data_IF_978612458737
#
_entry.id   IF_978612458737
#
_cell.length_a   1.000
_cell.length_b   1.000
_cell.length_c   1.000
_cell.angle_alpha   90.00
_cell.angle_beta   90.00
_cell.angle_gamma   90.00
#
_symmetry.space_group_name_H-M   'P 1'
#
loop_
_entity.id
_entity.type
_entity.pdbx_description
1 polymer ?
#
# COMPACT_ATOMS: atom_id res chain seq x y z
N UNK A 1 3.11 -7.42 -2.61
CA UNK A 1 2.13 -7.18 -1.91
C UNK A 1 2.20 -4.76 -1.96
N UNK A 2 1.63 -4.71 -2.86
CA UNK A 2 1.71 -3.17 -2.16
C UNK A 2 1.40 -2.61 -1.10
N UNK A 3 2.68 -2.11 -0.35
CA UNK A 3 2.71 -1.10 0.68
C UNK A 3 2.04 0.43 0.39
N UNK A 4 2.06 0.76 1.47
CA UNK A 4 1.95 2.68 0.98
C UNK A 4 2.73 3.08 0.30
N UNK A 5 4.13 3.11 -0.38
CA UNK A 5 5.27 3.94 -0.72
C UNK A 5 4.71 3.47 -2.49
N UNK A 6 4.72 2.14 -2.89
CA UNK A 6 4.34 1.87 -4.05
C UNK A 6 2.97 2.11 -4.13
N UNK A 7 2.03 2.32 -3.39
CA UNK A 7 0.72 2.99 -3.96
C UNK A 7 0.60 4.51 -3.96
N UNK A 8 1.63 4.96 -3.25
CA UNK A 8 1.74 6.62 -3.03
C UNK A 8 2.23 6.78 -4.35
N UNK A 9 3.10 6.00 -5.03
CA UNK A 9 3.70 5.95 -6.29
C UNK A 9 2.81 5.61 -7.39
N UNK A 10 2.14 4.79 -7.37
CA UNK A 10 0.71 4.64 -8.34
C UNK A 10 -0.11 5.31 -8.37
N UNK A 11 -0.61 6.62 -7.51
CA UNK A 11 -1.25 7.32 -7.60
C UNK A 11 -1.01 8.84 -8.04
N UNK A 12 0.74 8.89 -7.68
CA UNK A 12 1.35 10.20 -8.32
C UNK A 12 1.28 10.03 -9.93
N UNK A 13 1.47 8.71 -10.38
CA UNK A 13 1.51 8.66 -11.60
C UNK A 13 0.61 8.48 -12.26
N UNK A 14 -0.70 8.11 -11.94
CA UNK A 14 -2.04 8.19 -11.94
C UNK A 14 -2.76 9.42 -12.61
N UNK A 15 -2.34 10.32 -11.72
CA UNK A 15 -2.85 11.11 -11.63
C UNK A 15 -2.44 12.76 -12.75
N UNK A 16 -1.16 12.15 -13.38
CA UNK A 16 -0.27 12.75 -14.10
C UNK A 16 -1.29 12.43 -15.75
N UNK A 17 -1.81 11.20 -15.89
CA UNK A 17 -2.39 10.61 -16.90
C UNK A 17 -3.85 9.99 -17.33
N UNK A 18 -4.16 10.44 -16.33
CA UNK A 18 -5.87 10.12 -16.11
C UNK A 18 -6.54 10.90 -16.01
N UNK A 19 -6.26 12.34 -15.02
CA UNK A 19 -6.90 13.36 -14.18
C UNK A 19 -7.81 13.77 -15.79
N UNK A 20 -8.82 14.63 -15.21
CA UNK A 20 -9.88 15.00 -16.43
C UNK A 20 -9.86 14.35 -17.51
N UNK A 21 -10.06 13.15 -17.74
CA UNK A 21 -10.24 12.09 -18.82
C UNK A 21 -11.28 11.50 -18.41
N UNK A 22 -12.29 11.65 -19.05
CA UNK A 22 -13.62 10.65 -19.57
C UNK A 22 -13.46 9.72 -19.34
N UNK A 23 -15.01 8.41 -19.04
CA UNK A 23 -14.70 7.58 -18.71
C UNK A 23 -16.12 7.06 -19.90
N UNK A 24 -15.15 6.55 -21.09
CA UNK A 24 -16.42 6.57 -22.18
C UNK A 24 -16.93 5.18 -21.89
N UNK A 25 -16.71 4.07 -21.11
CA UNK A 25 -17.42 2.70 -20.70
C UNK A 25 -16.40 1.99 -20.00
N UNK A 26 -16.90 0.82 -19.48
CA UNK A 26 -16.77 0.40 -17.88
C UNK A 26 -16.93 -1.34 -18.39
N UNK A 27 -15.61 -2.30 -18.77
CA UNK A 27 -16.00 -3.51 -18.90
C UNK A 27 -15.29 -3.92 -17.50
N UNK A 28 -16.37 -5.12 -17.29
CA UNK A 28 -16.12 -6.17 -16.12
C UNK A 28 -15.72 -7.12 -16.87
N UNK A 29 -14.88 -8.28 -16.88
CA UNK A 29 -14.30 -9.27 -17.20
C UNK A 29 -14.41 -10.21 -15.88
N UNK A 30 -14.47 -10.02 -14.77
CA UNK A 30 -14.42 -10.93 -13.74
C UNK A 30 -14.96 -9.68 -11.96
N UNK A 31 -16.06 -10.21 -12.63
CA UNK A 31 -17.48 -9.37 -11.34
C UNK A 31 -16.62 -9.48 -9.79
N UNK A 32 -16.31 -10.69 -9.65
CA UNK A 32 -15.86 -10.48 -8.11
C UNK A 32 -14.57 -9.50 -7.97
N UNK A 33 -13.74 -8.89 -8.55
CA UNK A 33 -13.20 -7.54 -8.52
C UNK A 33 -14.14 -6.68 -7.48
N UNK A 34 -15.02 -6.14 -8.15
CA UNK A 34 -16.32 -5.68 -7.29
C UNK A 34 -17.10 -6.18 -6.03
N UNK A 35 -16.71 -5.16 -5.33
CA UNK A 35 -17.22 -5.68 -4.40
C UNK A 35 -18.97 -4.47 -3.90
N UNK A 36 -20.19 -5.79 -3.72
CA UNK A 36 -21.26 -4.49 -4.09
C UNK A 36 -22.08 -5.19 -5.84
N UNK A 37 -22.96 -4.49 -6.10
CA UNK A 37 -23.18 -4.48 -7.57
C UNK A 37 -22.19 -4.03 -8.75
N UNK A 38 -22.03 -4.82 -9.51
CA UNK A 38 -21.09 -4.51 -10.92
C UNK A 38 -21.80 -3.81 -12.14
N UNK A 39 -23.12 -3.96 -12.07
CA UNK A 39 -23.94 -3.15 -12.81
C UNK A 39 -24.19 -1.72 -12.45
N UNK A 40 -23.86 -1.78 -10.89
CA UNK A 40 -24.58 -0.26 -10.12
C UNK A 40 -23.43 0.19 -10.43
N UNK A 41 -22.01 -0.43 -10.13
CA UNK A 41 -20.42 0.23 -10.58
C UNK A 41 -20.17 1.27 -11.82
N UNK A 42 -20.77 0.28 -12.57
CA UNK A 42 -20.41 0.90 -14.64
C UNK A 42 -21.58 1.92 -14.18
N UNK A 43 -23.18 1.48 -14.02
CA UNK A 43 -23.67 2.96 -14.49
C UNK A 43 -23.01 4.07 -13.49
N UNK A 44 -22.76 4.09 -12.52
CA UNK A 44 -22.60 4.96 -12.19
C UNK A 44 -21.42 5.87 -12.49
N UNK A 45 -20.11 5.01 -12.85
CA UNK A 45 -18.98 5.63 -12.96
C UNK A 45 -18.86 5.83 -14.66
N UNK A 46 -19.74 5.52 -15.61
CA UNK A 46 -19.63 4.97 -16.82
C UNK A 46 -19.87 6.65 -17.34
N UNK A 47 -19.33 7.26 -18.02
CA UNK A 47 -19.34 8.80 -18.44
C UNK A 47 -19.17 10.00 -17.69
N UNK A 48 -18.53 9.72 -16.58
CA UNK A 48 -18.06 10.35 -15.71
C UNK A 48 -16.50 10.82 -15.52
N UNK A 49 -15.84 12.02 -15.08
CA UNK A 49 -14.47 12.34 -15.63
C UNK A 49 -13.43 12.03 -14.34
N UNK A 50 -12.04 11.58 -14.25
CA UNK A 50 -11.81 11.57 -13.60
C UNK A 50 -11.11 12.94 -12.94
N UNK A 51 -11.78 12.99 -11.38
CA UNK A 51 -11.26 14.44 -11.18
C UNK A 51 -10.60 14.89 -9.72
N UNK A 52 -9.97 13.23 -9.11
CA UNK A 52 -8.93 13.14 -8.35
C UNK A 52 -8.61 12.23 -8.39
N UNK A 53 -7.74 11.89 -7.52
CA UNK A 53 -7.09 10.38 -6.78
C UNK A 53 -6.21 10.31 -5.31
N UNK A 54 -7.09 9.81 -4.27
CA UNK A 54 -6.28 10.31 -3.06
C UNK A 54 -5.88 8.56 -2.22
N UNK A 55 -5.27 8.61 -1.41
CA UNK A 55 -4.97 7.56 -0.98
C UNK A 55 -5.28 7.12 0.40
N UNK A 56 -5.76 6.35 0.91
CA UNK A 56 -5.71 5.72 2.52
C UNK A 56 -4.95 4.62 2.79
N UNK A 57 -4.27 4.44 3.58
CA UNK A 57 -3.10 3.36 3.80
C UNK A 57 -2.77 2.61 2.60
N UNK A 58 -2.78 1.46 2.12
CA UNK A 58 -2.97 0.75 0.91
C UNK A 58 -4.09 0.59 -0.63
N UNK A 59 -5.13 1.74 0.37
CA UNK A 59 -6.08 1.66 -0.90
C UNK A 59 -5.66 3.47 -1.93
N UNK A 60 -6.34 2.93 -3.20
CA UNK A 60 -6.19 4.27 -3.91
C UNK A 60 -7.58 4.68 -3.73
N UNK A 61 -8.21 5.82 -4.13
CA UNK A 61 -9.54 6.44 -3.90
C UNK A 61 -9.56 7.20 -5.15
N UNK A 62 -10.59 6.84 -6.08
CA UNK A 62 -10.37 7.75 -7.82
C UNK A 62 -12.25 8.44 -7.58
N UNK A 63 -11.39 9.15 -7.11
CA UNK A 63 -12.79 10.15 -7.08
C UNK A 63 -13.50 11.16 -8.67
N UNK A 64 -14.30 10.96 -9.12
CA UNK A 64 -15.29 11.17 -10.35
C UNK A 64 -15.87 12.69 -9.83
N UNK A 65 -16.85 13.00 -10.60
CA UNK A 65 -17.79 14.17 -10.64
C UNK A 65 -18.93 14.02 -9.56
N UNK A 66 -19.14 12.87 -9.44
CA UNK A 66 -20.37 12.66 -8.75
C UNK A 66 -20.16 11.33 -7.75
N UNK A 67 -19.16 10.62 -8.10
CA UNK A 67 -19.56 9.14 -7.59
C UNK A 67 -17.68 9.03 -7.02
N UNK A 68 -17.40 8.58 -5.87
CA UNK A 68 -15.89 7.79 -5.99
C UNK A 68 -16.26 6.15 -5.72
N UNK A 69 -14.68 5.47 -6.51
CA UNK A 69 -14.55 3.86 -5.93
C UNK A 69 -13.12 4.26 -4.92
N UNK A 70 -13.45 3.00 -4.15
CA UNK A 70 -11.88 2.55 -3.65
C UNK A 70 -11.04 1.42 -4.27
N UNK A 71 -9.89 1.77 -4.69
CA UNK A 71 -9.68 -0.15 -5.07
C UNK A 71 -8.20 -0.09 -4.37
N UNK A 72 -7.81 -1.59 -4.03
CA UNK A 72 -7.28 -2.59 -3.06
C UNK A 72 -6.37 -3.51 -3.98
N UNK A 73 -5.29 -2.71 -4.77
CA UNK A 73 -4.23 -3.70 -5.10
C UNK A 73 -3.71 -4.92 -4.63
N UNK A 74 -3.42 -5.34 -3.24
CA UNK A 74 -3.93 -6.01 -2.97
C UNK A 74 -2.41 -7.34 -3.21
N UNK A 75 -2.05 -8.39 -3.77
CA UNK A 75 -0.93 -9.00 -4.38
C UNK A 75 -0.08 -8.30 -5.11
N UNK A 76 -0.53 -8.18 -6.53
CA UNK A 76 -0.04 -8.26 -8.16
C UNK A 76 -1.31 -7.37 -8.57
N UNK A 77 -2.13 -6.76 -8.09
CA UNK A 77 -3.12 -5.88 -8.57
C UNK A 77 -2.29 -4.89 -9.18
N UNK A 78 -2.47 -4.48 -10.46
CA UNK A 78 -2.04 -3.48 -11.51
C UNK A 78 -3.01 -2.73 -12.07
N UNK A 79 -2.24 -1.29 -12.68
CA UNK A 79 -3.59 -0.37 -13.19
C UNK A 79 -2.22 -0.26 -14.97
N UNK A 80 -2.91 -0.16 -15.75
CA UNK A 80 -1.82 0.00 -16.95
C UNK A 80 -2.46 0.67 -17.72
N UNK A 81 -1.88 1.89 -18.44
CA UNK A 81 -2.59 2.41 -19.70
C UNK A 81 -1.87 2.26 -20.92
N UNK A 82 -2.60 1.70 -21.67
CA UNK A 82 -2.43 1.00 -23.08
C UNK A 82 -3.79 1.14 -24.20
N UNK A 83 -3.26 1.13 -25.69
CA UNK A 83 -3.88 1.79 -26.54
C UNK A 83 -5.13 0.59 -26.67
N UNK A 84 -6.58 1.23 -27.05
CA UNK A 84 -7.61 0.68 -26.68
C UNK A 84 -7.74 -0.68 -27.64
N UNK A 85 -7.11 -0.67 -28.99
CA UNK A 85 -6.61 -1.86 -29.75
C UNK A 85 -5.64 -3.01 -29.51
N UNK A 86 -4.85 -2.39 -28.19
CA UNK A 86 -4.51 -3.60 -27.88
C UNK A 86 -5.00 -4.90 -26.90
N UNK A 87 -4.74 -6.27 -27.63
CA UNK A 87 -5.85 -6.94 -26.96
C UNK A 87 -5.46 -7.40 -25.28
N UNK A 88 -6.84 -7.76 -25.16
CA UNK A 88 -7.49 -7.79 -23.81
C UNK A 88 -6.91 -8.85 -22.91
N UNK A 89 -5.47 -9.01 -22.21
CA UNK A 89 -5.64 -9.95 -21.86
C UNK A 89 -5.76 -10.54 -20.49
N UNK A 90 -5.57 -12.04 -20.58
CA UNK A 90 -6.54 -13.08 -19.79
C UNK A 90 -6.09 -12.89 -18.23
N UNK A 91 -5.46 -11.66 -17.85
CA UNK A 91 -5.17 -11.43 -16.45
C UNK A 91 -6.18 -9.48 -16.24
N UNK A 92 -6.77 -9.15 -17.27
CA UNK A 92 -7.33 -7.73 -17.31
C UNK A 92 -8.30 -8.70 -16.66
N UNK A 93 -9.00 -7.47 -15.96
CA UNK A 93 -10.50 -7.76 -15.51
C UNK A 93 -11.39 -6.29 -15.00
N UNK A 94 -10.76 -5.55 -15.43
CA UNK A 94 -11.50 -4.10 -15.13
C UNK A 94 -11.04 -3.44 -16.54
N UNK A 95 -11.48 -3.02 -17.61
CA UNK A 95 -11.20 -1.69 -18.39
C UNK A 95 -12.04 -0.39 -18.43
N UNK A 96 -11.25 0.56 -17.99
CA UNK A 96 -12.09 2.13 -17.99
C UNK A 96 -11.56 2.32 -19.35
N UNK A 97 -12.69 2.64 -20.44
CA UNK A 97 -12.41 3.30 -21.66
C UNK A 97 -12.33 4.49 -21.61
N UNK A 98 -11.11 5.09 -22.09
CA UNK A 98 -10.80 6.43 -21.85
C UNK A 98 -10.61 7.39 -23.31
N UNK A 99 -10.95 8.61 -23.52
CA UNK A 99 -10.25 9.37 -24.73
C UNK A 99 -9.23 9.00 -25.62
N UNK A 100 -8.99 9.62 -26.32
CA UNK A 100 -7.82 9.50 -27.50
C UNK A 100 -7.20 8.11 -27.73
N UNK A 101 -8.17 7.10 -27.56
CA UNK A 101 -7.72 5.71 -28.16
C UNK A 101 -6.86 5.27 -26.84
N UNK A 102 -7.16 5.45 -25.64
CA UNK A 102 -6.26 4.97 -24.58
C UNK A 102 -7.35 3.56 -23.81
N UNK A 103 -7.19 3.14 -22.94
CA UNK A 103 -7.70 2.67 -21.70
C UNK A 103 -6.66 2.91 -20.64
N UNK A 104 -7.91 2.98 -19.40
CA UNK A 104 -7.23 2.72 -18.27
C UNK A 104 -7.32 0.70 -17.65
N UNK A 105 -6.84 0.00 -17.82
CA UNK A 105 -6.67 -1.39 -17.15
C UNK A 105 -6.39 -1.66 -16.35
N UNK A 106 -7.47 -2.40 -15.41
CA UNK A 106 -6.75 -3.31 -13.56
C UNK A 106 -6.69 -4.65 -14.53
N UNK A 107 -5.50 -4.91 -13.81
CA UNK A 107 -4.98 -6.47 -14.18
C UNK A 107 -4.35 -6.92 -12.76
N UNK A 108 -4.81 -8.18 -12.94
CA UNK A 108 -4.13 -8.96 -11.45
C UNK A 108 -4.44 -10.49 -11.61
N UNK A 109 -2.97 -11.37 -12.03
CA UNK A 109 -3.07 -12.26 -11.94
C UNK A 109 -3.46 -13.39 -10.55
N UNK A 110 -3.73 -12.92 -9.67
CA UNK A 110 -3.67 -13.74 -8.47
C UNK A 110 -5.67 -13.39 -8.07
N UNK A 111 -6.43 -12.43 -8.71
CA UNK A 111 -7.50 -12.04 -8.51
C UNK A 111 -7.93 -11.27 -7.14
N UNK A 112 -7.11 -10.94 -6.48
CA UNK A 112 -6.92 -10.60 -5.18
C UNK A 112 -7.62 -9.12 -5.17
N UNK A 113 -7.70 -8.26 -5.53
CA UNK A 113 -7.57 -7.17 -6.03
C UNK A 113 -9.17 -6.95 -5.44
N UNK A 114 -9.21 -5.51 -5.47
CA UNK A 114 -11.07 -5.53 -4.80
C UNK A 114 -11.16 -3.78 -5.36
N UNK A 115 -12.73 -3.88 -5.96
CA UNK A 115 -13.17 -2.09 -6.32
C UNK A 115 -14.59 -1.86 -5.74
N UNK A 116 -15.05 -1.18 -4.64
CA UNK A 116 -15.99 -0.39 -4.03
C UNK A 116 -16.61 1.01 -4.47
N UNK A 117 -17.63 0.91 -4.51
CA UNK A 117 -18.65 2.24 -4.91
C UNK A 117 -18.24 2.81 -3.61
N UNK A 118 -17.89 4.21 -2.88
CA UNK A 118 -17.76 5.18 -1.95
C UNK A 118 -18.25 6.38 -2.32
N UNK A 119 -18.84 6.57 -1.07
CA UNK A 119 -19.55 8.20 -1.27
C UNK A 119 -18.15 9.25 -1.44
N UNK A 120 -18.36 9.94 -2.17
CA UNK A 120 -17.77 10.99 -2.96
C UNK A 120 -16.30 12.34 -1.78
N UNK A 121 -17.18 11.94 -0.63
CA UNK A 121 -16.39 13.15 0.74
C UNK A 121 -16.35 12.10 1.96
N UNK A 122 -17.56 11.18 1.87
CA UNK A 122 -17.80 10.51 2.91
C UNK A 122 -17.20 9.01 3.24
N UNK A 123 -16.38 8.21 2.64
CA UNK A 123 -14.80 7.39 2.23
C UNK A 123 -14.99 6.88 3.24
N UNK A 124 -14.11 8.30 3.86
CA UNK A 124 -13.04 7.52 5.16
C UNK A 124 -13.88 6.85 6.30
N UNK A 125 -15.35 7.15 6.37
CA UNK A 125 -16.52 6.59 7.08
C UNK A 125 -17.10 5.39 6.35
N UNK A 126 -16.44 5.17 5.66
CA UNK A 126 -16.91 3.99 5.47
C UNK A 126 -16.00 2.80 5.18
N UNK A 127 -16.28 1.04 5.05
CA UNK A 127 -15.41 0.29 5.09
C UNK A 127 -14.99 0.15 3.93
N UNK A 128 -13.88 -0.41 3.80
CA UNK A 128 -12.66 -0.79 4.39
C UNK A 128 -12.18 0.41 5.04
N UNK A 129 -12.55 1.67 4.67
CA UNK A 129 -11.12 2.41 5.32
C UNK A 129 -11.44 3.27 6.44
N UNK A 130 -12.97 2.84 6.91
CA UNK A 130 -13.18 3.41 8.66
C UNK A 130 -13.00 2.15 9.61
N UNK A 131 -12.08 1.15 9.32
CA UNK A 131 -10.91 0.75 10.21
C UNK A 131 -9.73 1.05 10.26
N UNK A 132 -9.42 1.71 9.32
CA UNK A 132 -8.04 2.12 9.26
C UNK A 132 -7.62 3.14 10.63
N UNK A 133 -6.27 2.47 10.78
CA UNK A 133 -5.48 3.37 11.89
C UNK A 133 -4.89 4.52 11.25
N UNK A 134 -4.84 5.94 11.81
CA UNK A 134 -4.00 6.79 10.80
C UNK A 134 -3.06 6.86 10.35
N UNK A 135 -2.97 7.99 9.25
CA UNK A 135 -1.73 7.61 8.44
C UNK A 135 -0.29 8.20 9.09
N UNK A 136 0.35 7.14 8.73
CA UNK A 136 2.16 7.75 9.10
C UNK A 136 2.34 9.12 9.24
N UNK A 137 2.14 9.90 8.39
CA UNK A 137 2.19 11.32 8.78
C UNK A 137 1.80 11.85 9.48
N UNK A 138 0.39 11.33 9.82
CA UNK A 138 -0.43 12.55 11.09
C UNK A 138 -0.60 11.85 12.06
N UNK A 139 -0.24 10.82 12.66
CA UNK A 139 -0.40 10.29 14.00
C UNK A 139 0.80 10.61 15.01
N UNK A 140 0.01 11.20 15.96
CA UNK A 140 0.97 11.41 16.91
C UNK A 140 1.34 10.38 18.07
N UNK A 141 2.29 11.33 18.67
CA UNK A 141 2.63 9.97 19.80
C UNK A 141 2.25 9.43 20.31
N UNK A 142 1.82 10.63 21.21
CA UNK A 142 0.46 9.80 22.23
C UNK A 142 -0.83 8.79 21.59
N UNK A 143 -1.10 8.82 20.68
CA UNK A 143 -2.04 8.57 19.58
C UNK A 143 -1.46 7.17 19.55
N UNK A 144 -0.05 7.11 19.23
CA UNK A 144 0.48 5.15 18.58
C UNK A 144 0.76 4.90 19.50
N UNK A 145 1.04 5.59 20.85
CA UNK A 145 1.55 5.06 22.14
C UNK A 145 0.82 4.00 22.89
N UNK A 146 -0.90 4.95 23.04
CA UNK A 146 -1.82 4.21 23.47
C UNK A 146 -2.11 2.98 22.45
N UNK A 147 -2.46 2.84 21.22
CA UNK A 147 -2.48 2.02 20.55
C UNK A 147 -1.31 0.70 20.70
N UNK A 148 -0.38 1.27 20.82
CA UNK A 148 1.03 0.41 21.29
C UNK A 148 0.89 -0.49 22.67
N UNK A 149 0.36 0.66 23.69
CA UNK A 149 0.79 -0.17 24.97
C UNK A 149 0.05 -1.20 25.42
N UNK A 150 -1.08 -0.91 24.85
CA UNK A 150 -1.90 -2.37 25.32
C UNK A 150 -2.24 -3.93 24.37
N UNK A 151 -0.88 -3.16 23.23
CA UNK A 151 -0.75 -4.51 22.45
C UNK A 151 0.16 -5.54 22.79
N UNK A 152 -0.22 -6.83 23.07
CA UNK A 152 0.92 -7.82 23.51
C UNK A 152 2.00 -8.62 22.30
N UNK A 153 1.20 -8.14 21.44
CA UNK A 153 1.87 -8.74 19.94
C UNK A 153 3.54 -8.36 19.69
N UNK A 154 4.32 -8.85 19.30
CA UNK A 154 5.71 -8.45 18.41
C UNK A 154 5.20 -7.49 17.87
N UNK A 155 6.65 -6.64 18.20
CA UNK A 155 6.21 -5.29 17.69
C UNK A 155 5.92 -5.27 16.23
N UNK A 156 6.76 -5.92 15.09
CA UNK A 156 7.04 -6.16 13.86
C UNK A 156 5.02 -6.64 13.48
N UNK A 157 4.53 -7.52 14.13
CA UNK A 157 2.92 -7.99 14.11
C UNK A 157 2.48 -6.94 14.59
N UNK A 158 2.60 -6.28 15.39
CA UNK A 158 1.99 -4.49 15.78
C UNK A 158 1.98 -3.53 14.46
N UNK A 159 3.19 -3.66 14.05
CA UNK A 159 3.37 -2.48 12.65
C UNK A 159 2.61 -2.97 11.40
N UNK A 160 2.36 -4.27 11.56
CA UNK A 160 0.87 -4.49 10.50
C UNK A 160 -0.39 -5.09 10.56
N UNK A 161 -0.51 -4.59 11.67
CA UNK A 161 -1.80 -4.40 12.01
C UNK A 161 -2.37 -2.73 11.44
N UNK A 162 -3.38 -2.66 10.20
CA UNK A 162 -3.38 -1.71 9.31
C UNK A 162 -4.59 -0.65 10.69
N UNK A 163 -4.86 -1.26 12.04
CA UNK A 163 -5.76 -0.27 12.21
C UNK A 163 -5.00 1.06 13.52
N UNK A 164 -3.22 -0.09 13.81
CA UNK A 164 -2.33 0.52 14.83
C UNK A 164 -2.29 1.99 13.96
N UNK A 165 -1.13 1.48 12.87
CA UNK A 165 -0.84 2.51 11.53
C UNK A 165 -1.01 2.21 10.20
N UNK A 166 -1.75 2.91 9.57
CA UNK A 166 -2.32 1.66 8.35
C UNK A 166 -0.65 2.44 7.78
N UNK A 167 -0.89 1.44 5.94
CA UNK A 167 0.03 1.79 4.90
C UNK A 167 1.46 0.88 5.25
N UNK A 168 1.84 0.25 6.57
CA UNK A 168 3.48 -0.65 6.53
C UNK A 168 2.74 -2.14 6.26
N UNK A 169 3.65 -2.67 5.21
CA UNK A 169 3.36 -4.03 4.73
C UNK A 169 5.03 -4.83 5.51
N UNK A 170 5.04 -6.02 4.80
CA UNK A 170 6.32 -6.90 5.21
C UNK A 170 7.64 -6.31 5.19
N UNK A 171 7.53 -5.33 4.04
CA UNK A 171 9.43 -4.85 4.01
C UNK A 171 9.60 -4.02 4.64
N UNK A 172 8.53 -2.65 4.66
CA UNK A 172 8.86 -1.65 5.47
C UNK A 172 9.00 -1.90 7.12
N UNK A 173 7.75 -2.82 7.57
CA UNK A 173 7.51 -3.36 9.03
C UNK A 173 9.39 -4.20 9.71
N UNK A 174 10.57 -4.95 8.36
CA UNK A 174 10.94 -5.01 8.87
C UNK A 174 12.77 -4.18 8.57
N UNK A 175 12.19 -3.08 8.17
CA UNK A 175 13.33 -2.20 7.94
C UNK A 175 12.73 -1.11 9.00
N UNK A 176 11.85 -0.51 9.47
CA UNK A 176 11.43 0.19 10.44
C UNK A 176 11.89 -0.50 11.96
N UNK A 177 11.63 -2.25 11.98
CA UNK A 177 12.68 -2.47 13.13
C UNK A 177 14.30 -2.73 13.23
N UNK A 178 14.77 -2.86 11.96
CA UNK A 178 16.40 -3.11 11.91
C UNK A 178 17.28 -1.62 11.79
N UNK A 179 16.16 -0.11 11.62
CA UNK A 179 16.61 1.13 11.83
C UNK A 179 16.01 1.64 13.60
N UNK A 180 15.64 0.70 13.71
CA UNK A 180 15.01 0.84 15.63
C UNK A 180 16.22 0.15 16.04
N UNK A 181 16.77 -0.59 15.65
CA UNK A 181 17.48 -1.68 16.51
C UNK A 181 16.96 -2.40 17.18
N UNK A 182 15.62 -2.92 17.09
CA UNK A 182 14.56 -3.68 17.58
C UNK A 182 14.83 -5.28 17.65
N UNK A 183 14.81 -5.67 17.87
CA UNK A 183 14.29 -7.30 17.60
C UNK A 183 12.55 -7.29 17.37
N UNK A 184 12.00 -7.64 16.12
CA UNK A 184 11.01 -7.86 15.43
C UNK A 184 10.22 -8.37 16.45
N UNK A 185 10.45 -9.80 17.44
CA UNK A 185 9.72 -9.95 18.13
C UNK A 185 9.77 -9.65 19.78
N UNK A 186 10.08 -8.21 19.84
CA UNK A 186 10.03 -7.56 21.24
C UNK A 186 8.51 -7.66 21.12
N UNK A 187 8.03 -7.67 22.71
CA UNK A 187 6.61 -7.09 22.71
C UNK A 187 6.07 -5.78 22.11
N UNK A 188 5.35 -5.11 21.57
CA UNK A 188 4.53 -4.19 21.11
C UNK A 188 4.61 -3.29 22.55
N UNK A 189 3.74 -3.44 23.83
CA UNK A 189 3.66 -2.79 25.10
C UNK A 189 5.03 -2.55 25.71
N UNK A 190 6.10 -3.19 25.47
CA UNK A 190 7.07 -3.30 25.81
C UNK A 190 7.88 -1.31 25.58
N UNK A 191 7.81 -1.04 24.74
CA UNK A 191 8.25 0.31 24.11
C UNK A 191 7.51 1.29 24.98
N UNK A 192 8.61 1.62 25.77
CA UNK A 192 7.97 3.19 26.12
C UNK A 192 8.13 4.26 25.61
N UNK A 193 7.31 5.36 25.96
CA UNK A 193 6.92 6.27 25.34
C UNK A 193 8.18 7.15 24.30
N UNK A 194 9.12 7.19 24.78
CA UNK A 194 10.43 7.67 24.26
C UNK A 194 10.57 6.56 23.05
N UNK A 195 10.57 5.68 23.16
CA UNK A 195 10.90 4.60 22.26
C UNK A 195 9.76 4.42 21.31
N UNK A 196 8.43 4.78 21.63
CA UNK A 196 7.69 5.17 20.39
C UNK A 196 7.33 5.90 19.33
N UNK A 197 7.79 7.63 20.01
CA UNK A 197 7.96 8.32 19.37
C UNK A 197 9.49 8.32 18.59
N UNK A 198 10.62 7.45 18.52
CA UNK A 198 11.32 7.05 18.27
C UNK A 198 11.17 6.42 16.61
N UNK A 199 10.35 5.01 17.50
CA UNK A 199 9.29 4.69 16.09
C UNK A 199 8.25 5.12 15.23
N UNK A 200 7.81 6.12 15.28
CA UNK A 200 6.82 6.89 14.51
C UNK A 200 8.05 7.98 13.94
N UNK A 201 8.93 8.39 14.39
CA UNK A 201 9.98 9.35 13.28
C UNK A 201 11.06 8.54 12.38
N UNK A 202 11.07 7.40 13.19
CA UNK A 202 11.70 5.86 11.85
C UNK A 202 10.63 5.45 10.79
N UNK A 203 10.00 5.47 10.99
CA UNK A 203 8.46 4.53 10.20
C UNK A 203 8.45 6.03 9.11
N UNK A 204 8.13 7.08 9.71
CA UNK A 204 8.05 8.24 8.67
C UNK A 204 8.75 8.00 8.00
N UNK A 205 10.52 8.48 8.17
CA UNK A 205 11.93 8.28 7.61
C UNK A 205 12.13 6.96 6.41
N UNK A 206 11.72 6.33 6.98
CA UNK A 206 11.76 4.67 5.63
C UNK A 206 10.58 5.33 4.92
N UNK A 207 9.32 5.24 4.94
CA UNK A 207 7.95 5.56 4.22
C UNK A 207 8.41 6.75 3.21
N UNK A 208 9.10 7.77 3.76
CA UNK A 208 9.34 8.93 3.12
C UNK A 208 10.08 8.64 2.08
N UNK A 209 11.51 8.16 2.34
CA UNK A 209 12.86 7.12 1.53
C UNK A 209 12.17 6.42 0.37
N UNK A 210 11.21 6.00 0.87
CA UNK A 210 10.70 5.00 -0.12
C UNK A 210 9.89 5.24 -0.51
N UNK A 211 8.87 6.64 -0.60
CA UNK A 211 7.87 7.10 -1.91
C UNK A 211 8.95 7.78 -2.33
N UNK A 212 10.26 8.14 -2.44
CA UNK A 212 11.01 9.44 -3.03
C UNK A 212 11.85 9.31 -3.71
N UNK A 213 11.40 7.52 -3.97
CA UNK A 213 12.85 6.53 -4.90
C UNK A 213 11.64 5.62 -5.55
N UNK A 214 10.47 6.18 -5.52
CA UNK A 214 9.12 5.22 -6.47
C UNK A 214 8.68 3.97 -6.31
N UNK A 215 9.17 3.37 -4.55
CA UNK A 215 8.96 2.51 -3.80
C UNK A 215 9.86 1.28 -4.06
N UNK A 216 9.83 0.37 -3.32
CA UNK A 216 10.64 -1.25 -3.60
C UNK A 216 10.23 -2.17 -4.80
N UNK A 217 9.88 -1.27 -6.42
CA UNK A 217 9.43 -1.79 -7.42
C UNK A 217 8.57 -3.14 -7.44
N UNK A 218 7.67 -2.61 -7.94
CA UNK A 218 6.62 -3.70 -8.12
C UNK A 218 5.87 -3.07 -9.49
N UNK A 219 5.45 -3.63 -10.16
CA UNK A 219 5.44 -3.58 -11.74
C UNK A 219 4.29 -3.31 -12.12
N UNK A 220 2.99 -2.18 -10.62
CA UNK A 220 1.87 -2.34 -10.57
C UNK A 220 1.77 -1.38 -11.26
N UNK A 221 2.48 -0.28 -11.97
CA UNK A 221 1.94 0.59 -13.18
C UNK A 221 3.34 0.88 -14.40
N UNK A 222 3.24 0.24 -15.50
CA UNK A 222 3.90 0.59 -16.16
C UNK A 222 3.22 1.41 -17.54
N UNK A 223 3.47 2.57 -17.43
CA UNK A 223 3.01 3.09 -18.52
C UNK A 223 3.73 4.46 -19.24
N UNK A 224 5.65 3.89 -18.42
CA UNK A 224 6.54 4.35 -19.06
C UNK A 224 7.96 3.83 -18.39
N UNK A 225 8.07 2.79 -17.93
CA UNK A 225 9.03 1.80 -17.20
C UNK A 225 9.33 2.81 -16.08
N UNK A 226 9.02 3.15 -14.84
CA UNK A 226 8.85 4.46 -13.29
C UNK A 226 9.14 2.78 -12.67
N UNK A 227 10.72 2.03 -12.50
CA UNK A 227 11.15 1.21 -11.72
C UNK A 227 11.14 1.82 -10.41
N UNK A 228 10.38 1.36 -9.33
CA UNK A 228 10.93 2.04 -8.06
C UNK A 228 12.38 1.26 -7.34
N UNK A 229 13.15 2.33 -7.47
CA UNK A 229 14.48 2.03 -6.69
C UNK A 229 14.67 1.77 -5.45
N UNK A 230 14.14 2.09 -4.61
CA UNK A 230 13.95 1.31 -3.07
C UNK A 230 14.16 -0.16 -3.36
N UNK A 231 14.28 -1.29 -3.86
CA UNK A 231 14.78 -2.30 -3.36
C UNK A 231 16.15 -2.23 -2.91
N UNK A 232 17.25 -1.36 -4.15
CA UNK A 232 19.04 -1.09 -3.63
C UNK A 232 18.87 -0.31 -2.51
N UNK A 233 18.17 -0.08 -1.84
CA UNK A 233 18.32 0.72 -0.54
C UNK A 233 17.96 -0.86 0.60
N UNK A 234 17.33 -1.29 0.64
CA UNK A 234 16.61 -2.09 1.90
C UNK A 234 17.78 -2.85 2.38
N UNK A 235 17.25 -2.68 3.83
CA UNK A 235 18.58 -3.28 5.13
C UNK A 235 18.64 -4.77 5.17
N UNK A 236 17.44 -4.81 5.67
CA UNK A 236 17.45 -6.66 5.58
C UNK A 236 16.41 -7.42 5.18
N UNK A 237 15.98 -6.68 4.52
CA UNK A 237 14.52 -7.68 3.74
C UNK A 237 14.73 -8.11 2.32
N UNK A 238 14.99 -9.68 2.75
CA UNK A 238 15.80 -9.95 1.56
C UNK A 238 16.78 -10.37 1.42
N UNK A 239 17.73 -9.39 2.46
CA UNK A 239 19.25 -9.53 2.29
C UNK A 239 19.64 -10.94 3.04
N UNK A 240 21.05 -10.84 2.97
CA UNK A 240 22.00 -11.96 3.76
C UNK A 240 23.09 -11.56 4.54
N UNK A 241 23.14 -10.61 4.55
CA UNK A 241 24.48 -10.07 5.03
C UNK A 241 23.94 -8.60 5.47
N UNK A 242 24.14 -8.39 7.03
CA UNK A 242 23.71 -6.88 7.68
C UNK A 242 24.70 -5.86 7.10
N UNK A 243 24.30 -5.04 6.69
CA UNK A 243 25.12 -3.94 6.26
C UNK A 243 26.08 -3.02 7.02
N UNK A 244 25.61 -3.11 8.65
CA UNK A 244 26.16 -2.51 9.57
C UNK A 244 27.36 -3.00 9.96
N UNK A 245 26.85 -4.63 10.52
CA UNK A 245 28.33 -5.13 11.30
C UNK A 245 28.69 -6.94 10.76
N UNK A 246 28.08 -6.49 9.28
CA UNK A 246 28.57 -7.96 8.46
C UNK A 246 28.10 -9.13 8.82
N UNK A 247 26.99 -9.05 10.05
CA UNK A 247 26.86 -10.49 10.70
C UNK A 247 25.42 -11.07 9.24
N UNK A 248 25.23 -12.59 9.59
CA UNK A 248 24.07 -12.83 8.76
C UNK A 248 22.72 -12.63 9.37
N UNK A 249 22.24 -12.28 8.49
CA UNK A 249 20.61 -11.77 9.08
C UNK A 249 19.82 -13.24 8.28
N UNK A 250 18.94 -13.26 9.52
CA UNK A 250 18.19 -14.37 9.53
C UNK A 250 16.96 -13.61 9.22
N UNK A 251 16.59 -15.03 8.65
CA UNK A 251 14.72 -14.85 8.09
C UNK A 251 13.83 -15.74 9.54
N UNK A 252 13.04 -15.57 10.09
CA UNK A 252 12.10 -16.64 10.94
C UNK A 252 11.26 -16.18 10.43
N UNK A 253 9.80 -17.00 10.46
CA UNK A 253 8.54 -16.96 10.94
C UNK A 253 7.73 -16.16 12.06
N UNK A 254 6.88 -15.55 11.53
CA UNK A 254 6.72 -14.47 13.21
C UNK A 254 4.98 -13.81 13.03
N UNK A 255 4.35 -15.13 13.65
CA UNK A 255 2.82 -14.92 12.80
C UNK A 255 2.11 -14.99 11.85
N UNK A 256 3.19 -16.27 11.15
CA UNK A 256 2.76 -16.48 9.30
C UNK A 256 3.82 -15.65 8.52
N UNK A 257 4.11 -14.56 9.11
CA UNK A 257 4.98 -13.28 8.02
C UNK A 257 6.72 -13.80 7.96
N UNK A 258 7.33 -13.81 7.15
CA UNK A 258 8.72 -14.00 6.97
C UNK A 258 9.30 -12.81 7.26
N UNK A 259 10.40 -12.92 8.21
CA UNK A 259 10.79 -12.07 9.30
C UNK A 259 12.26 -12.05 9.36
N UNK A 260 13.35 -10.87 8.50
CA UNK A 260 14.43 -10.79 8.17
C UNK A 260 14.69 -10.04 9.23
N UNK A 261 15.88 -9.66 9.75
CA UNK A 261 16.74 -9.55 10.98
C UNK A 261 18.00 -9.43 11.21
N UNK A 262 18.60 -8.21 11.64
CA UNK A 262 20.47 -9.23 12.16
C UNK A 262 20.14 -9.00 13.76
N UNK A 263 20.68 -10.60 14.37
CA UNK A 263 20.90 -11.21 15.67
C UNK A 263 21.46 -10.19 16.13
N UNK A 264 22.66 -9.39 15.55
CA UNK A 264 23.63 -8.58 16.24
C UNK A 264 23.13 -7.22 16.52
N UNK A 265 22.62 -6.49 15.77
CA UNK A 265 21.98 -4.83 15.39
C UNK A 265 20.78 -4.98 16.36
N UNK A 266 19.73 -5.93 16.07
CA UNK A 266 19.14 -5.93 16.68
C UNK A 266 18.84 -7.09 18.25
N UNK A 267 19.37 -7.01 19.17
CA UNK A 267 19.17 -7.51 19.91
C UNK A 267 17.84 -7.74 20.86
N UNK A 268 17.38 -8.63 21.75
CA UNK A 268 16.51 -9.38 22.16
C UNK A 268 16.82 -8.46 23.72
N UNK A 269 16.05 -6.94 24.05
CA UNK A 269 16.17 -6.74 25.10
C UNK A 269 15.32 -7.29 26.01
N UNK A 270 15.67 -7.93 26.99
CA UNK A 270 14.75 -8.47 28.02
C UNK A 270 14.25 -8.10 28.80
#
# INVERSE_FOLDING_TARGET
MPELPEVETVRRTLKNFILERPILGIDVYYDRIIQGDTQLFVESLQHEIFCDIDRVGKYLIFKCQNHAFVSHLRMEGKFHIVESDEPVSKHTHVVFHMDRHQDLRYIDTRKFGRMELVSLDGYREQLPLKKLGPEPFEITTEALYERLHHCSLPIKTALLDQSIMCGIGNIYANEICFYMHIDPRTKASRLSRKRVDELRKVAIMVLQSAIEKGGTTIHSFDANGIHGLFQVQLKVHGQKVCPVCHHDIKKVMVHQRGTYFCPQCQKKRY
#
